data_IF_024154810374
#
_entry.id   IF_024154810374
#
_cell.length_a   1.000
_cell.length_b   1.000
_cell.length_c   1.000
_cell.angle_alpha   90.00
_cell.angle_beta   90.00
_cell.angle_gamma   90.00
#
_symmetry.space_group_name_H-M   'P 1'
#
loop_
_entity.id
_entity.type
_entity.pdbx_description
1 polymer ?
#
# COMPACT_ATOMS: atom_id res chain seq x y z
N UNK A 1 -25.29 15.44 -67.99
CA UNK A 1 -25.07 16.29 -66.60
C UNK A 1 -25.34 15.72 -65.31
N UNK A 2 -24.71 15.33 -64.66
CA UNK A 2 -23.57 15.02 -63.75
C UNK A 2 -24.48 16.07 -62.50
N UNK A 3 -25.20 15.59 -61.35
CA UNK A 3 -24.74 15.97 -59.91
C UNK A 3 -25.30 15.03 -59.09
N UNK A 4 -24.57 14.00 -58.71
CA UNK A 4 -24.50 13.41 -57.87
C UNK A 4 -24.24 14.18 -56.60
N UNK A 5 -24.39 15.09 -55.77
CA UNK A 5 -23.87 15.58 -54.17
C UNK A 5 -24.72 15.26 -52.98
N UNK A 6 -23.96 14.92 -51.84
CA UNK A 6 -23.78 14.21 -50.86
C UNK A 6 -24.66 14.34 -49.44
N UNK A 7 -25.57 14.37 -49.38
CA UNK A 7 -26.70 15.29 -48.34
C UNK A 7 -26.76 14.59 -46.72
N UNK A 8 -25.87 13.31 -47.06
CA UNK A 8 -25.60 12.55 -45.52
C UNK A 8 -24.35 12.49 -45.10
N UNK A 9 -23.27 14.13 -45.40
CA UNK A 9 -22.35 14.11 -44.89
C UNK A 9 -22.13 15.00 -43.51
N UNK A 10 -23.15 15.21 -43.07
CA UNK A 10 -23.30 16.34 -41.86
C UNK A 10 -23.84 15.64 -40.82
N UNK A 11 -24.71 14.75 -40.83
CA UNK A 11 -25.32 13.85 -39.92
C UNK A 11 -24.22 13.01 -38.63
N UNK A 12 -23.18 12.58 -39.18
CA UNK A 12 -22.38 11.43 -38.81
C UNK A 12 -21.10 12.15 -37.98
N UNK A 13 -20.97 13.51 -37.84
CA UNK A 13 -19.73 14.55 -37.59
C UNK A 13 -20.00 14.84 -36.04
N UNK A 14 -21.24 14.50 -35.35
CA UNK A 14 -21.33 15.26 -34.25
C UNK A 14 -21.95 14.35 -32.87
N UNK A 15 -21.49 13.14 -33.17
CA UNK A 15 -21.89 12.22 -32.25
C UNK A 15 -21.17 11.07 -32.05
N UNK A 16 -19.64 11.31 -31.68
CA UNK A 16 -18.72 10.38 -31.36
C UNK A 16 -17.54 11.75 -30.43
N UNK A 17 -18.32 12.59 -29.85
CA UNK A 17 -17.39 13.02 -28.65
C UNK A 17 -17.61 11.65 -27.67
N UNK A 18 -17.16 10.93 -27.75
CA UNK A 18 -16.47 9.75 -26.46
C UNK A 18 -16.50 10.27 -25.27
N UNK A 19 -17.02 10.03 -24.66
CA UNK A 19 -17.07 9.78 -23.23
C UNK A 19 -16.14 9.19 -23.04
N UNK A 20 -14.92 9.71 -23.13
CA UNK A 20 -13.77 9.53 -22.18
C UNK A 20 -14.10 9.17 -20.41
N UNK A 21 -14.11 7.71 -20.39
CA UNK A 21 -14.42 7.73 -18.59
C UNK A 21 -13.42 8.31 -17.95
N UNK A 22 -13.85 9.62 -17.15
CA UNK A 22 -13.14 10.29 -16.52
C UNK A 22 -13.05 9.34 -14.90
N UNK A 23 -12.12 8.63 -15.41
CA UNK A 23 -11.26 7.53 -13.69
C UNK A 23 -10.58 8.44 -13.03
N UNK A 24 -11.69 8.75 -12.01
CA UNK A 24 -11.31 9.60 -10.44
C UNK A 24 -11.81 8.45 -9.48
N UNK A 25 -11.76 6.90 -9.96
CA UNK A 25 -12.02 6.03 -8.90
C UNK A 25 -10.66 5.48 -8.21
N UNK A 26 -10.31 5.74 -6.99
CA UNK A 26 -9.50 5.40 -6.39
C UNK A 26 -9.62 3.61 -6.19
N UNK A 27 -8.48 3.23 -6.32
CA UNK A 27 -8.19 1.76 -5.98
C UNK A 27 -8.41 1.54 -4.73
N UNK A 28 -9.13 0.57 -3.49
CA UNK A 28 -8.40 0.83 -2.20
C UNK A 28 -8.37 -0.64 -2.33
N UNK A 29 -8.00 -1.32 -0.95
CA UNK A 29 -8.02 -2.75 -0.54
C UNK A 29 -9.16 -3.12 0.02
N UNK A 30 -10.00 -4.15 -0.35
CA UNK A 30 -10.93 -4.67 0.00
C UNK A 30 -11.37 -4.66 2.19
N UNK A 31 -9.86 -5.05 2.59
CA UNK A 31 -9.85 -4.81 3.58
C UNK A 31 -8.48 -4.30 4.61
N UNK A 32 -8.33 -3.50 5.55
CA UNK A 32 -6.90 -3.42 5.92
C UNK A 32 -6.39 -4.53 6.66
N UNK A 33 -4.78 -4.57 6.49
CA UNK A 33 -4.04 -5.25 7.11
C UNK A 33 -4.18 -5.53 8.72
N UNK A 34 -4.74 -4.24 9.18
CA UNK A 34 -4.97 -3.76 10.45
C UNK A 34 -6.34 -4.66 10.99
N UNK A 35 -7.09 -5.08 10.20
CA UNK A 35 -8.63 -5.77 10.56
C UNK A 35 -8.44 -7.11 11.41
N UNK A 36 -6.97 -7.62 11.15
CA UNK A 36 -6.99 -8.50 11.88
C UNK A 36 -5.34 -8.89 12.83
N UNK A 37 -5.23 -9.51 13.77
CA UNK A 37 -3.31 -9.93 14.39
C UNK A 37 -3.76 -9.12 15.15
N UNK A 38 -2.64 -9.38 15.85
CA UNK A 38 -2.12 -8.72 17.25
C UNK A 38 -1.02 -7.43 16.40
N UNK A 39 -1.58 -6.60 16.72
CA UNK A 39 -0.57 -5.13 16.48
C UNK A 39 0.28 -4.87 17.40
N UNK A 40 1.30 -4.04 17.35
CA UNK A 40 2.49 -3.39 18.43
C UNK A 40 2.69 -2.35 17.90
N UNK A 41 2.94 -1.24 18.19
CA UNK A 41 3.47 0.08 17.70
C UNK A 41 4.72 0.40 17.91
N UNK A 42 5.70 0.86 17.57
CA UNK A 42 6.71 1.59 17.58
C UNK A 42 6.74 2.31 16.99
N UNK A 43 8.02 3.48 17.01
CA UNK A 43 8.57 4.52 16.28
C UNK A 43 10.08 4.92 16.17
N UNK A 44 10.60 5.37 15.17
CA UNK A 44 11.85 5.58 14.69
C UNK A 44 12.31 6.91 14.56
N UNK A 45 13.10 7.63 15.02
CA UNK A 45 13.33 9.12 15.08
C UNK A 45 14.31 9.01 13.75
N UNK A 46 15.03 8.16 13.16
CA UNK A 46 15.87 8.32 12.19
C UNK A 46 16.25 7.42 10.85
N UNK A 47 16.12 7.65 9.60
CA UNK A 47 16.17 6.74 9.03
C UNK A 47 17.51 5.85 9.14
N UNK A 48 17.50 4.76 9.77
CA UNK A 48 19.09 3.78 9.61
C UNK A 48 18.39 2.44 9.57
N UNK A 49 19.57 1.35 10.04
CA UNK A 49 19.46 0.19 10.41
C UNK A 49 18.84 -0.14 11.88
N UNK A 50 18.18 -1.22 12.16
CA UNK A 50 17.39 -1.14 13.77
C UNK A 50 17.82 -2.61 14.18
N UNK A 51 18.11 -2.48 15.00
CA UNK A 51 18.10 -3.97 16.12
C UNK A 51 17.01 -3.89 16.85
N UNK A 52 15.79 -5.34 16.58
CA UNK A 52 14.85 -5.39 17.17
C UNK A 52 15.53 -6.68 17.95
N UNK A 53 15.22 -6.64 19.25
CA UNK A 53 15.60 -7.85 20.39
C UNK A 53 14.11 -7.97 20.98
N UNK A 54 14.41 -9.07 21.56
CA UNK A 54 13.26 -9.63 22.59
C UNK A 54 12.99 -8.77 23.75
N UNK A 55 13.74 -8.02 24.45
CA UNK A 55 13.33 -6.91 25.28
C UNK A 55 12.86 -6.17 25.19
N UNK A 56 13.35 -5.70 23.74
CA UNK A 56 12.12 -4.81 23.22
C UNK A 56 10.74 -5.32 23.01
N UNK A 57 10.62 -6.39 22.74
CA UNK A 57 9.56 -6.74 22.30
C UNK A 57 8.69 -6.98 23.51
N UNK A 58 9.46 -7.66 24.59
CA UNK A 58 8.33 -7.91 25.72
C UNK A 58 7.63 -6.50 26.35
N UNK A 59 8.48 -5.49 26.05
CA UNK A 59 8.94 -3.81 26.24
C UNK A 59 7.21 -3.30 25.97
N UNK A 60 7.13 -4.17 24.61
CA UNK A 60 5.51 -3.62 23.67
C UNK A 60 4.66 -4.94 24.08
N UNK A 61 4.67 -5.76 24.60
CA UNK A 61 3.80 -6.33 25.48
C UNK A 61 3.27 -7.73 24.52
N UNK A 62 4.58 -8.23 23.86
CA UNK A 62 4.60 -9.61 22.79
C UNK A 62 5.24 -10.70 23.30
N UNK A 63 4.02 -11.21 23.34
CA UNK A 63 4.79 -12.74 24.51
C UNK A 63 5.96 -13.25 23.64
N UNK A 64 7.07 -13.43 24.55
CA UNK A 64 8.42 -13.50 23.65
C UNK A 64 8.78 -15.20 24.01
N UNK A 65 7.45 -16.28 24.59
CA UNK A 65 7.75 -17.40 24.75
C UNK A 65 7.25 -18.15 23.49
N UNK A 66 8.18 -19.00 22.73
CA UNK A 66 7.72 -19.67 21.81
C UNK A 66 7.59 -18.75 20.78
N UNK A 67 7.94 -17.47 20.42
CA UNK A 67 7.86 -16.45 19.86
C UNK A 67 8.39 -17.24 18.28
N UNK A 68 7.22 -17.75 17.49
CA UNK A 68 7.65 -18.34 16.04
C UNK A 68 8.20 -17.25 14.86
N UNK A 69 9.57 -17.43 14.50
CA UNK A 69 10.21 -16.60 13.19
C UNK A 69 9.12 -16.20 12.45
N UNK A 70 8.80 -17.07 11.76
CA UNK A 70 7.76 -16.51 10.61
C UNK A 70 6.19 -15.96 11.19
N UNK A 71 6.32 -15.94 12.46
CA UNK A 71 4.76 -14.83 12.57
C UNK A 71 4.99 -13.47 12.80
N UNK A 72 6.66 -13.28 12.79
CA UNK A 72 6.62 -11.50 13.09
C UNK A 72 7.05 -11.24 11.53
N UNK A 73 6.16 -9.72 11.41
CA UNK A 73 5.95 -9.26 10.30
C UNK A 73 6.41 -7.56 10.88
N UNK A 74 6.71 -7.24 9.94
CA UNK A 74 6.83 -5.30 10.24
C UNK A 74 5.87 -4.65 9.20
N UNK A 75 4.95 -3.55 9.42
CA UNK A 75 4.22 -3.01 8.39
C UNK A 75 4.67 -1.32 8.36
N UNK A 76 5.20 -0.81 7.61
CA UNK A 76 4.81 0.37 7.70
C UNK A 76 4.35 1.45 6.14
N UNK A 77 4.50 2.71 6.15
CA UNK A 77 4.26 3.11 5.06
C UNK A 77 5.40 4.75 4.68
N UNK A 78 6.36 4.43 6.21
CA UNK A 78 7.37 5.24 6.20
C UNK A 78 6.78 6.77 7.02
N UNK A 79 7.13 7.80 6.92
CA UNK A 79 7.02 9.20 7.48
C UNK A 79 7.37 10.42 6.18
N UNK A 80 7.60 10.12 4.68
CA UNK A 80 7.82 11.12 4.42
C UNK A 80 6.92 12.34 3.98
N UNK A 81 7.61 13.60 3.31
CA UNK A 81 6.83 14.79 3.41
C UNK A 81 5.33 14.31 2.30
N UNK A 82 4.25 15.09 3.12
CA UNK A 82 3.47 14.72 1.91
C UNK A 82 3.15 15.77 0.73
N UNK A 83 3.09 14.97 -0.12
CA UNK A 83 2.91 15.39 -1.79
C UNK A 83 2.10 17.11 -1.89
N UNK A 84 2.69 18.33 -1.92
CA UNK A 84 2.03 19.58 -2.49
C UNK A 84 0.85 19.32 -3.16
N UNK A 85 0.64 18.34 -4.09
CA UNK A 85 -0.77 18.52 -4.81
C UNK A 85 -1.33 17.76 -4.21
N UNK A 86 -2.88 18.25 -4.04
CA UNK A 86 -4.22 17.61 -3.69
C UNK A 86 -4.00 16.42 -4.25
N UNK A 87 -3.84 15.85 -5.40
CA UNK A 87 -4.03 14.78 -5.88
C UNK A 87 -2.76 14.18 -6.18
N UNK A 88 -1.89 14.01 -5.31
CA UNK A 88 -0.76 13.03 -5.41
C UNK A 88 -1.23 11.89 -5.15
N UNK A 89 -0.40 11.13 -5.13
CA UNK A 89 -0.67 9.28 -4.91
C UNK A 89 -0.44 8.91 -3.65
N UNK A 90 -1.34 8.79 -2.99
CA UNK A 90 -1.07 7.85 -0.93
C UNK A 90 -1.13 6.23 -1.44
N UNK A 91 -0.79 5.74 -0.35
CA UNK A 91 -0.56 4.65 -0.24
C UNK A 91 -2.25 4.70 0.29
N UNK A 92 -2.71 3.26 -0.28
CA UNK A 92 -4.08 3.46 0.46
C UNK A 92 -4.22 2.14 2.36
N UNK A 93 -3.57 1.20 2.08
CA UNK A 93 -3.36 0.84 3.21
C UNK A 93 -1.78 0.23 3.79
N UNK A 94 -1.30 -0.34 5.10
CA UNK A 94 0.17 -0.34 5.50
C UNK A 94 0.58 -1.46 4.09
N UNK A 95 2.53 -0.85 4.12
CA UNK A 95 2.52 -1.94 3.60
C UNK A 95 4.20 -3.60 4.13
N UNK A 96 3.90 -4.38 3.67
CA UNK A 96 5.06 -5.13 4.58
C UNK A 96 6.45 -4.94 4.52
N UNK A 97 7.12 -4.51 5.45
CA UNK A 97 8.65 -3.88 5.22
C UNK A 97 9.84 -5.22 5.04
N UNK A 98 10.75 -5.26 4.32
CA UNK A 98 11.61 -6.86 4.32
C UNK A 98 12.09 -6.36 5.42
N UNK A 99 12.50 -7.84 6.40
CA UNK A 99 13.32 -7.57 7.96
C UNK A 99 14.49 -9.03 7.49
N UNK A 100 15.30 -8.76 8.05
CA UNK A 100 16.28 -10.05 8.38
C UNK A 100 16.12 -10.67 9.92
N UNK A 101 15.73 -12.12 9.66
CA UNK A 101 15.26 -12.63 10.98
C UNK A 101 16.78 -13.27 11.16
N UNK A 102 17.60 -13.49 12.57
CA UNK A 102 18.15 -14.17 12.87
C UNK A 102 17.81 -15.32 14.76
N UNK A 103 17.43 -16.52 13.88
CA UNK A 103 16.71 -17.79 15.00
C UNK A 103 17.55 -18.59 15.07
N UNK A 104 18.77 -19.10 14.70
CA UNK A 104 19.66 -20.04 15.24
C UNK A 104 19.04 -21.25 14.12
N UNK A 105 18.09 -21.23 12.78
CA UNK A 105 17.85 -21.77 12.13
C UNK A 105 16.66 -23.50 12.87
N UNK A 106 15.94 -22.85 13.91
CA UNK A 106 15.34 -23.75 14.49
C UNK A 106 13.66 -22.97 14.60
N UNK A 107 13.58 -22.11 13.93
CA UNK A 107 12.30 -21.30 13.44
C UNK A 107 11.79 -20.66 14.67
N UNK A 108 12.52 -20.47 15.75
CA UNK A 108 12.43 -19.84 17.20
C UNK A 108 13.15 -18.51 17.85
N UNK A 109 12.70 -17.58 17.66
CA UNK A 109 13.41 -15.92 18.27
C UNK A 109 13.40 -16.46 19.61
N UNK A 110 15.01 -16.42 20.33
CA UNK A 110 15.74 -16.97 21.64
C UNK A 110 16.14 -15.58 21.74
#
# INVERSE_FOLDING_TARGET
MTRCRPIYLILVGWMTFALSPASAQRSYAPNSVLSNGNWFKFSVAQPGIYKIDLAFLAQLGVSTSNLSSASVRIFGNGGEMLPEAANGTRTDDLVENAIWIEDGGDGIIN
#
